data_IF_467520756259
#
_entry.id   IF_467520756259
#
_cell.length_a   1.000
_cell.length_b   1.000
_cell.length_c   1.000
_cell.angle_alpha   90.00
_cell.angle_beta   90.00
_cell.angle_gamma   90.00
#
_symmetry.space_group_name_H-M   'P 1'
#
loop_
_entity.id
_entity.type
_entity.pdbx_description
1 polymer ?
#
# COMPACT_ATOMS: atom_id res chain seq x y z
N UNK A 1 6.76 12.25 -21.23
CA UNK A 1 7.65 12.91 -21.76
C UNK A 1 7.30 14.43 -22.43
N UNK A 2 6.05 14.36 -23.18
CA UNK A 2 5.47 16.23 -23.17
C UNK A 2 5.73 16.68 -22.79
N UNK A 3 4.78 16.47 -20.87
CA UNK A 3 4.70 17.50 -20.36
C UNK A 3 6.08 17.67 -19.11
N UNK A 4 6.48 16.40 -19.23
CA UNK A 4 8.64 16.86 -18.37
C UNK A 4 9.10 17.65 -19.36
N UNK A 5 9.03 17.66 -20.77
CA UNK A 5 9.71 18.73 -21.69
C UNK A 5 8.98 20.13 -21.19
N UNK A 6 7.43 20.46 -21.05
CA UNK A 6 7.12 21.80 -20.77
C UNK A 6 7.30 21.77 -19.94
N UNK A 7 7.16 21.20 -18.45
CA UNK A 7 7.94 21.67 -17.07
C UNK A 7 9.23 22.21 -17.30
N UNK A 8 10.27 21.74 -17.87
CA UNK A 8 11.43 21.75 -17.67
C UNK A 8 11.70 23.23 -18.76
N UNK A 9 11.24 23.34 -19.52
CA UNK A 9 11.21 24.26 -20.40
C UNK A 9 12.38 23.55 -21.76
N UNK A 10 11.90 22.45 -22.17
CA UNK A 10 13.16 21.89 -22.94
C UNK A 10 11.89 21.23 -23.84
N UNK A 11 12.90 21.34 -25.61
CA UNK A 11 12.02 20.00 -26.30
C UNK A 11 12.34 18.69 -25.69
N UNK A 12 11.18 18.23 -26.56
CA UNK A 12 10.77 16.91 -26.27
C UNK A 12 11.85 16.19 -26.67
N UNK A 13 12.67 16.30 -28.27
CA UNK A 13 13.85 15.39 -28.66
C UNK A 13 14.77 15.87 -27.34
N UNK A 14 15.16 16.67 -26.77
CA UNK A 14 15.86 16.89 -25.45
C UNK A 14 15.91 15.86 -24.55
N UNK A 15 14.70 15.71 -23.79
CA UNK A 15 13.99 14.92 -22.98
C UNK A 15 14.53 13.49 -23.42
N UNK A 16 14.08 13.23 -24.65
CA UNK A 16 14.40 12.14 -25.10
C UNK A 16 15.78 11.79 -25.55
N UNK A 17 16.75 12.48 -25.81
CA UNK A 17 18.05 12.10 -25.92
C UNK A 17 18.50 11.93 -24.42
N UNK A 18 18.52 12.63 -23.24
CA UNK A 18 19.15 12.58 -21.67
C UNK A 18 18.64 11.17 -21.07
N UNK A 19 16.83 10.58 -21.94
CA UNK A 19 16.63 9.50 -21.17
C UNK A 19 17.23 8.54 -21.60
N UNK A 20 17.82 8.52 -23.31
CA UNK A 20 18.83 7.28 -24.07
C UNK A 20 20.30 7.51 -23.44
N UNK A 21 20.54 8.87 -22.82
CA UNK A 21 22.17 8.63 -22.12
C UNK A 21 21.82 7.76 -21.01
N UNK A 22 20.82 8.42 -20.02
CA UNK A 22 20.80 7.48 -18.98
C UNK A 22 20.38 6.28 -19.11
N UNK A 23 19.84 5.60 -19.83
CA UNK A 23 19.41 4.56 -20.26
C UNK A 23 20.74 3.13 -20.31
N UNK A 24 21.99 4.04 -21.32
CA UNK A 24 23.16 3.55 -21.49
C UNK A 24 24.48 4.09 -20.47
N UNK A 25 23.89 4.29 -19.29
CA UNK A 25 24.73 4.42 -17.71
C UNK A 25 23.57 3.42 -17.16
N UNK A 26 22.76 2.68 -17.17
CA UNK A 26 21.94 1.72 -16.35
C UNK A 26 20.93 2.36 -15.34
N UNK A 27 20.76 3.76 -15.99
CA UNK A 27 19.43 4.86 -15.04
C UNK A 27 18.21 4.57 -16.14
N UNK A 28 17.58 3.71 -15.95
CA UNK A 28 16.07 3.38 -16.45
C UNK A 28 15.32 4.30 -15.36
N UNK A 29 14.56 5.13 -16.40
CA UNK A 29 13.66 6.48 -15.75
C UNK A 29 12.38 5.64 -15.74
N UNK A 30 12.05 4.93 -16.68
CA UNK A 30 10.53 4.37 -16.13
C UNK A 30 10.48 3.80 -15.00
N UNK A 31 11.58 2.70 -14.73
CA UNK A 31 11.73 2.13 -13.56
C UNK A 31 11.88 3.14 -11.95
N UNK A 32 13.04 4.06 -12.34
CA UNK A 32 12.76 4.63 -11.25
C UNK A 32 11.62 5.74 -11.34
N UNK A 33 10.49 6.05 -12.23
CA UNK A 33 9.47 6.32 -12.21
C UNK A 33 8.55 5.33 -11.58
N UNK A 34 8.50 3.92 -12.01
CA UNK A 34 8.02 3.30 -11.29
C UNK A 34 7.88 3.30 -10.11
N UNK A 35 9.35 2.92 -9.44
CA UNK A 35 9.59 3.41 -8.02
C UNK A 35 9.35 4.40 -7.19
N UNK A 36 9.55 5.81 -7.91
CA UNK A 36 8.96 6.65 -6.92
C UNK A 36 7.10 6.85 -7.07
N UNK A 37 6.47 6.56 -8.01
CA UNK A 37 5.08 6.05 -8.08
C UNK A 37 4.52 5.38 -6.89
N UNK A 38 5.40 4.32 -6.46
CA UNK A 38 5.09 2.77 -5.75
C UNK A 38 6.07 3.64 -4.70
N UNK A 39 5.63 4.90 -4.06
CA UNK A 39 6.04 5.11 -2.65
C UNK A 39 4.80 4.79 -2.07
N UNK A 40 5.42 3.34 -1.41
CA UNK A 40 3.88 2.34 -0.83
C UNK A 40 2.81 3.62 0.19
N UNK A 41 3.26 4.06 0.61
CA UNK A 41 2.78 5.12 1.36
C UNK A 41 1.46 6.28 0.53
N UNK A 42 2.12 6.63 -0.49
CA UNK A 42 0.81 7.60 -1.56
C UNK A 42 0.25 6.11 -2.47
N UNK A 43 0.41 5.41 -2.92
CA UNK A 43 -0.45 4.28 -3.28
C UNK A 43 -1.05 3.94 -2.13
N UNK A 44 -1.24 3.41 -1.52
CA UNK A 44 -1.47 3.03 -0.37
C UNK A 44 -2.83 4.07 0.27
N UNK A 45 -2.74 5.11 0.68
CA UNK A 45 -2.98 6.67 0.62
C UNK A 45 -4.39 6.94 -0.18
N UNK A 46 -3.99 6.56 -1.68
CA UNK A 46 -4.83 6.49 -3.30
C UNK A 46 -5.83 5.29 -2.70
N UNK A 47 -5.31 4.23 -2.37
CA UNK A 47 -5.80 2.82 -2.49
C UNK A 47 -6.91 3.06 -1.51
N UNK A 48 -6.52 3.57 -0.61
CA UNK A 48 -7.78 3.41 0.88
C UNK A 48 -8.69 4.71 0.30
N UNK A 49 -8.36 5.86 -0.27
CA UNK A 49 -9.16 7.10 -0.65
C UNK A 49 -10.17 6.48 -2.08
N UNK A 50 -9.91 5.83 -2.85
CA UNK A 50 -10.36 4.45 -3.77
C UNK A 50 -11.24 3.92 -3.11
N UNK A 51 -11.14 3.18 -2.05
CA UNK A 51 -12.03 2.03 -1.35
C UNK A 51 -13.23 2.74 -0.61
N UNK A 52 -12.93 3.80 -0.38
CA UNK A 52 -14.05 4.76 0.65
C UNK A 52 -15.26 5.59 -0.18
N UNK A 53 -14.17 5.81 -1.33
CA UNK A 53 -15.31 6.35 -2.06
C UNK A 53 -15.96 5.41 -2.90
N UNK A 54 -15.30 4.61 -2.96
CA UNK A 54 -16.44 3.37 -3.80
C UNK A 54 -17.49 2.67 -2.62
N UNK A 55 -17.02 2.57 -1.27
CA UNK A 55 -17.79 1.97 -0.48
C UNK A 55 -18.94 2.97 -0.33
N UNK A 56 -18.86 4.79 -0.49
CA UNK A 56 -19.51 5.65 -0.34
C UNK A 56 -20.59 5.74 -1.68
N UNK A 57 -20.28 5.63 -2.65
CA UNK A 57 -20.94 5.36 -3.98
C UNK A 57 -22.02 3.60 -3.36
N UNK A 58 -21.57 3.05 -3.15
CA UNK A 58 -22.42 1.81 -2.96
C UNK A 58 -23.62 1.66 -1.76
N UNK A 59 -23.06 2.67 -0.99
CA UNK A 59 -24.00 3.10 0.10
C UNK A 59 -25.28 3.96 -0.78
N UNK A 60 -24.80 4.96 -1.82
CA UNK A 60 -25.46 5.63 -1.91
C UNK A 60 -26.60 5.30 -2.85
N UNK A 61 -25.86 4.10 -3.77
CA UNK A 61 -26.69 3.34 -4.85
C UNK A 61 -27.59 1.89 -4.13
N UNK A 62 -27.25 1.83 -2.81
CA UNK A 62 -28.05 0.59 -2.02
C UNK A 62 -29.58 1.11 -1.82
N UNK A 63 -29.79 2.61 -1.63
CA UNK A 63 -31.12 2.87 -1.67
C UNK A 63 -32.09 2.97 -2.84
N UNK A 64 -31.24 2.80 -3.66
CA UNK A 64 -31.62 2.39 -5.64
C UNK A 64 -33.14 1.36 -5.69
N UNK A 65 -31.82 0.79 -5.31
CA UNK A 65 -31.86 -1.14 -5.54
C UNK A 65 -33.36 -1.56 -4.85
N UNK A 66 -33.46 -0.40 -3.77
CA UNK A 66 -34.43 -1.33 -3.33
C UNK A 66 -36.09 -0.62 -3.94
N UNK A 67 -35.79 0.24 -5.02
CA UNK A 67 -37.09 0.86 -5.73
C UNK A 67 -36.87 -0.34 -7.03
N UNK A 68 -36.27 -0.81 -7.18
CA UNK A 68 -36.32 -1.68 -8.26
C UNK A 68 -37.55 -2.53 -8.27
N UNK A 69 -38.58 -2.52 -9.06
CA UNK A 69 -39.98 -3.48 -8.69
C UNK A 69 -39.64 -4.84 -9.54
N UNK A 70 -38.40 -4.87 -10.25
CA UNK A 70 -38.22 -6.11 -10.84
C UNK A 70 -37.19 -7.23 -10.32
N UNK A 71 -38.05 -8.20 -9.27
CA UNK A 71 -37.18 -8.91 -8.88
C UNK A 71 -36.14 -9.55 -8.94
N UNK A 72 -35.90 -9.92 -10.22
CA UNK A 72 -34.76 -10.99 -10.53
C UNK A 72 -33.53 -9.92 -10.96
N UNK A 73 -33.79 -8.47 -11.92
CA UNK A 73 -33.22 -7.74 -11.77
C UNK A 73 -32.59 -7.46 -10.38
N UNK A 74 -33.09 -6.89 -9.46
CA UNK A 74 -32.93 -6.71 -8.44
C UNK A 74 -31.68 -7.30 -7.76
N UNK A 75 -31.76 -8.76 -7.75
CA UNK A 75 -31.08 -10.04 -7.25
C UNK A 75 -30.06 -9.91 -8.27
N UNK A 76 -30.44 -9.95 -9.43
CA UNK A 76 -28.85 -9.98 -10.39
C UNK A 76 -28.08 -8.83 -9.98
N UNK A 77 -28.50 -7.54 -9.49
CA UNK A 77 -27.76 -6.34 -9.34
C UNK A 77 -27.16 -6.61 -7.70
N UNK A 78 -28.08 -7.14 -7.07
CA UNK A 78 -27.43 -7.18 -5.83
C UNK A 78 -26.24 -8.32 -5.52
N UNK A 79 -25.99 -9.50 -6.11
CA UNK A 79 -25.09 -10.72 -6.66
C UNK A 79 -23.94 -9.44 -7.23
N UNK A 80 -24.11 -9.19 -8.35
CA UNK A 80 -23.27 -8.48 -8.85
C UNK A 80 -21.83 -7.10 -7.86
N UNK A 81 -22.99 -7.01 -6.94
CA UNK A 81 -22.59 -5.74 -5.75
C UNK A 81 -21.76 -6.64 -5.04
N UNK A 82 -22.27 -7.68 -4.39
CA UNK A 82 -21.75 -8.51 -3.45
C UNK A 82 -20.43 -9.06 -4.15
N UNK A 83 -20.25 -9.58 -4.91
CA UNK A 83 -19.03 -10.03 -5.86
C UNK A 83 -17.62 -9.15 -5.94
N UNK A 84 -18.48 -7.30 -6.23
CA UNK A 84 -17.31 -6.58 -6.57
C UNK A 84 -17.13 -6.49 -5.06
N UNK A 85 -17.73 -6.33 -4.03
CA UNK A 85 -17.64 -5.89 -3.28
C UNK A 85 -16.37 -6.31 -2.28
N UNK A 86 -16.67 -7.78 -2.40
CA UNK A 86 -16.02 -9.19 -1.44
C UNK A 86 -14.55 -8.93 -2.54
N UNK A 87 -14.74 -8.52 -3.81
CA UNK A 87 -13.06 -8.39 -4.17
C UNK A 87 -12.48 -7.42 -4.13
N UNK A 88 -13.16 -6.12 -3.62
CA UNK A 88 -12.31 -5.13 -3.10
C UNK A 88 -11.94 -5.17 -1.96
N UNK A 89 -12.65 -5.68 -0.62
CA UNK A 89 -12.01 -6.14 0.61
C UNK A 89 -10.90 -6.96 0.21
N UNK A 90 -11.07 -8.23 -0.28
CA UNK A 90 -9.56 -9.05 -0.16
C UNK A 90 -8.32 -8.02 -0.88
N UNK A 91 -8.87 -7.02 -1.68
CA UNK A 91 -7.84 -6.41 -2.55
C UNK A 91 -7.23 -5.77 -1.26
N UNK A 92 -7.73 -4.96 -0.55
CA UNK A 92 -7.60 -3.99 0.70
C UNK A 92 -6.93 -5.23 1.77
N UNK A 93 -7.35 -6.29 2.41
CA UNK A 93 -6.41 -7.12 2.96
C UNK A 93 -5.11 -7.62 2.66
N UNK A 94 -5.26 -7.64 1.33
CA UNK A 94 -3.94 -8.14 0.36
C UNK A 94 -2.64 -6.56 0.13
N UNK A 95 -3.55 -5.43 0.61
CA UNK A 95 -2.17 -4.77 0.32
C UNK A 95 -2.06 -3.72 2.02
N UNK A 96 -2.71 -4.67 3.26
CA UNK A 96 -2.27 -4.77 4.44
C UNK A 96 -0.77 -5.68 4.80
N UNK A 97 -0.29 -6.20 3.84
CA UNK A 97 1.00 -7.04 4.79
C UNK A 97 2.10 -6.09 5.29
N UNK A 98 2.31 -4.97 5.11
CA UNK A 98 3.36 -4.18 5.93
C UNK A 98 2.63 -3.90 7.33
N UNK A 99 1.54 -3.62 7.21
CA UNK A 99 0.96 -2.80 8.28
C UNK A 99 0.56 -3.75 9.76
N UNK A 100 0.15 -5.01 8.91
CA UNK A 100 0.12 -6.45 9.90
C UNK A 100 1.40 -6.88 10.26
N UNK A 101 2.70 -6.81 9.52
CA UNK A 101 3.72 -7.40 10.04
C UNK A 101 4.62 -6.53 11.43
N UNK A 102 4.50 -5.07 10.64
CA UNK A 102 5.08 -4.21 11.40
C UNK A 102 4.49 -3.87 13.17
N UNK A 103 3.25 -4.20 13.25
CA UNK A 103 2.03 -4.11 14.38
C UNK A 103 2.51 -5.54 15.27
N UNK A 104 2.22 -7.06 14.45
CA UNK A 104 2.75 -7.85 14.78
C UNK A 104 4.30 -7.69 15.75
N UNK A 105 5.56 -7.42 14.89
CA UNK A 105 6.86 -7.29 15.14
C UNK A 105 6.98 -6.44 16.27
N UNK A 106 6.65 -5.13 16.25
CA UNK A 106 6.39 -4.42 17.74
C UNK A 106 5.40 -5.13 18.89
N UNK A 107 4.39 -5.63 18.41
CA UNK A 107 3.50 -6.24 19.76
C UNK A 107 4.57 -7.20 20.25
N UNK A 108 5.32 -8.23 19.64
CA UNK A 108 6.21 -9.48 19.69
C UNK A 108 7.32 -8.80 20.74
N UNK A 109 8.02 -7.85 20.24
CA UNK A 109 9.13 -7.16 21.11
C UNK A 109 8.73 -6.49 22.66
N UNK A 110 7.33 -5.85 22.51
CA UNK A 110 6.95 -5.29 23.31
C UNK A 110 6.80 -6.41 24.49
N UNK A 111 6.24 -7.40 23.92
CA UNK A 111 5.83 -8.40 24.87
C UNK A 111 7.17 -9.43 25.47
N UNK A 112 8.00 -9.34 24.94
CA UNK A 112 9.55 -9.88 25.35
C UNK A 112 10.16 -9.13 25.71
N UNK A 113 9.84 -7.76 25.69
CA UNK A 113 10.55 -6.83 26.70
C UNK A 113 9.87 -6.66 28.31
N UNK A 114 8.67 -6.86 28.00
CA UNK A 114 7.46 -7.04 29.53
C UNK A 114 7.72 -8.25 30.03
N UNK A 115 7.85 -9.51 29.55
CA UNK A 115 8.65 -10.47 30.17
C UNK A 115 9.90 -10.36 30.37
N UNK A 116 11.27 -9.65 29.89
CA UNK A 116 12.36 -9.92 30.46
C UNK A 116 12.40 -8.81 32.12
N UNK A 117 11.51 -7.51 31.70
CA UNK A 117 11.66 -6.94 33.08
C UNK A 117 10.74 -7.54 34.23
N UNK A 118 9.80 -8.62 33.98
CA UNK A 118 8.99 -9.31 34.96
C UNK A 118 10.00 -9.97 35.58
N UNK A 119 10.87 -10.32 34.84
CA UNK A 119 11.68 -11.68 35.37
C UNK A 119 12.90 -11.28 35.81
N UNK A 120 13.02 -9.90 36.14
CA UNK A 120 14.35 -8.96 36.34
C UNK A 120 15.88 -9.10 36.10
N UNK A 121 15.91 -9.63 34.30
CA UNK A 121 16.41 -10.21 33.11
C UNK A 121 16.71 -9.21 32.73
N UNK A 122 17.77 -7.83 33.05
CA UNK A 122 17.85 -6.74 32.66
C UNK A 122 18.90 -6.64 31.39
N UNK A 123 19.68 -7.87 31.19
CA UNK A 123 20.55 -8.33 30.44
C UNK A 123 19.81 -8.74 28.81
N UNK A 124 18.85 -9.26 29.41
CA UNK A 124 18.11 -9.49 27.97
C UNK A 124 17.23 -8.14 27.60
N UNK A 125 17.00 -7.14 27.80
CA UNK A 125 16.42 -5.51 27.89
C UNK A 125 17.35 -4.77 27.16
N UNK A 126 18.39 -5.40 27.69
CA UNK A 126 19.99 -4.10 27.17
C UNK A 126 19.67 -4.93 25.51
N UNK A 127 20.22 -6.20 25.76
CA UNK A 127 20.52 -6.95 24.26
C UNK A 127 19.34 -6.58 23.08
N UNK A 128 18.10 -6.38 23.50
CA UNK A 128 17.10 -6.02 22.95
C UNK A 128 16.97 -4.36 22.58
N UNK A 129 17.53 -3.77 22.81
CA UNK A 129 17.80 -2.37 22.96
C UNK A 129 18.91 -2.18 21.53
N UNK A 130 20.01 -2.63 22.25
CA UNK A 130 21.29 -2.55 21.44
C UNK A 130 21.51 -3.16 20.23
N UNK A 131 20.56 -4.34 19.96
CA UNK A 131 20.17 -4.66 18.68
C UNK A 131 18.61 -4.57 18.00
N UNK A 132 18.08 -3.22 18.60
CA UNK A 132 16.69 -3.06 17.37
C UNK A 132 16.56 -2.68 16.03
N UNK A 133 17.59 -1.77 16.19
CA UNK A 133 18.14 -2.03 14.82
C UNK A 133 18.39 -3.13 13.45
N UNK A 134 18.93 -3.92 14.12
CA UNK A 134 19.37 -4.58 13.36
C UNK A 134 18.20 -5.72 13.49
N UNK A 135 16.77 -6.25 14.12
CA UNK A 135 16.07 -7.05 14.07
C UNK A 135 15.32 -6.12 13.28
N UNK A 136 14.96 -4.84 13.36
CA UNK A 136 14.20 -3.95 12.03
C UNK A 136 14.64 -4.35 10.79
N UNK A 137 15.82 -4.52 10.28
CA UNK A 137 16.69 -4.44 9.61
C UNK A 137 16.47 -5.81 8.35
N UNK A 138 16.29 -6.63 9.48
CA UNK A 138 16.10 -8.56 9.55
C UNK A 138 14.81 -8.75 9.04
N UNK A 139 14.26 -7.87 9.54
CA UNK A 139 12.28 -7.89 9.77
C UNK A 139 11.75 -7.55 8.07
N UNK A 140 12.38 -6.23 8.12
CA UNK A 140 12.09 -5.31 6.32
C UNK A 140 13.21 -6.33 5.17
N UNK A 141 13.52 -7.39 5.80
CA UNK A 141 14.22 -8.07 4.28
C UNK A 141 13.50 -9.69 3.89
N UNK A 142 12.81 -9.99 5.39
CA UNK A 142 12.11 -11.24 4.72
C UNK A 142 10.87 -11.48 4.45
N UNK A 143 10.37 -9.91 4.64
CA UNK A 143 8.85 -9.12 4.22
C UNK A 143 9.00 -8.72 3.13
#
# INVERSE_FOLDING_TARGET
LTEVAERIGRTRQTVYKWKKQDAARGLDWDRLRLENTLTDDQFRKRQQAFLVEMFSAFEKDREKLSEIEDPEKRLELIDRYANVFYKLMNAAKRAEPEVAVSEIVTRTLKIVGDLASQSERADVLQFLLDHLEDVKEAVIKEF
#
